data_IF_755231203998
#
_entry.id   IF_755231203998
#
_cell.length_a   1.000
_cell.length_b   1.000
_cell.length_c   1.000
_cell.angle_alpha   90.00
_cell.angle_beta   90.00
_cell.angle_gamma   90.00
#
_symmetry.space_group_name_H-M   'P 1'
#
loop_
_entity.id
_entity.type
_entity.pdbx_description
1 polymer ?
#
# COMPACT_ATOMS: atom_id res chain seq x y z
N UNK A 1 30.68 -8.34 -21.05
CA UNK A 1 29.73 -7.00 -19.91
C UNK A 1 29.43 -7.72 -18.71
N UNK A 2 30.44 -7.76 -17.64
CA UNK A 2 30.07 -8.37 -16.73
C UNK A 2 29.07 -7.66 -15.72
N UNK A 3 27.95 -8.63 -15.31
CA UNK A 3 26.78 -7.67 -14.44
C UNK A 3 27.82 -8.23 -12.77
N UNK A 4 27.53 -6.98 -12.31
CA UNK A 4 28.14 -7.36 -10.67
C UNK A 4 27.08 -7.46 -10.53
N UNK A 5 26.58 -8.68 -9.66
CA UNK A 5 25.79 -9.05 -8.84
C UNK A 5 25.97 -8.54 -7.53
N UNK A 6 25.62 -7.19 -7.45
CA UNK A 6 26.10 -6.09 -5.60
C UNK A 6 24.41 -6.47 -4.85
N UNK A 7 24.59 -7.74 -4.73
CA UNK A 7 23.42 -8.24 -3.85
C UNK A 7 24.06 -7.38 -2.67
N UNK A 8 23.66 -6.39 -1.33
CA UNK A 8 23.68 -6.53 -0.02
C UNK A 8 23.65 -7.48 0.66
N UNK A 9 24.76 -8.05 1.11
CA UNK A 9 24.70 -9.58 2.29
C UNK A 9 23.60 -9.04 3.42
N UNK A 10 22.81 -8.89 3.30
CA UNK A 10 21.95 -8.63 4.25
C UNK A 10 22.07 -9.77 5.42
N UNK A 11 22.86 -10.05 6.51
CA UNK A 11 23.18 -11.83 6.90
C UNK A 11 21.52 -11.23 7.73
N UNK A 12 20.78 -11.67 7.42
CA UNK A 12 19.47 -11.81 8.70
C UNK A 12 19.87 -13.05 9.60
N UNK A 13 20.21 -12.73 10.91
CA UNK A 13 19.74 -13.43 12.11
C UNK A 13 18.77 -14.73 11.56
N UNK A 14 18.72 -15.63 12.16
CA UNK A 14 18.21 -16.48 12.11
C UNK A 14 16.76 -16.55 12.60
N UNK A 15 16.63 -15.47 13.24
CA UNK A 15 15.68 -15.12 14.34
C UNK A 15 15.11 -14.13 14.13
N UNK A 16 15.29 -13.49 13.31
CA UNK A 16 14.80 -11.89 12.75
C UNK A 16 13.47 -11.64 13.08
N UNK A 17 12.54 -12.84 12.71
CA UNK A 17 10.75 -12.68 12.77
C UNK A 17 10.50 -12.98 14.52
N UNK A 18 11.47 -13.02 15.35
CA UNK A 18 11.23 -13.51 17.21
C UNK A 18 10.65 -12.16 17.05
N UNK A 19 9.49 -12.24 18.23
CA UNK A 19 8.67 -10.70 18.98
C UNK A 19 9.33 -11.15 20.29
N UNK A 20 9.91 -10.09 20.90
CA UNK A 20 9.94 -10.30 22.38
C UNK A 20 8.90 -9.34 23.08
N UNK A 21 8.88 -10.12 24.46
CA UNK A 21 7.87 -9.57 25.24
C UNK A 21 6.66 -9.91 24.85
N UNK A 22 6.14 -10.69 24.33
CA UNK A 22 5.26 -11.01 23.75
C UNK A 22 3.69 -11.02 24.38
N UNK A 23 3.76 -11.47 25.75
CA UNK A 23 2.69 -11.40 27.02
C UNK A 23 1.89 -10.27 27.06
N UNK A 24 2.51 -9.41 26.50
CA UNK A 24 1.84 -7.77 26.45
C UNK A 24 1.11 -7.35 25.13
N UNK A 25 1.18 -8.19 24.40
CA UNK A 25 0.50 -8.27 23.13
C UNK A 25 -0.82 -8.66 22.71
N UNK A 26 -1.68 -7.97 22.67
CA UNK A 26 -3.66 -8.33 22.34
C UNK A 26 -3.52 -9.10 21.18
N UNK A 27 -3.68 -10.60 20.83
CA UNK A 27 -4.18 -10.56 19.85
C UNK A 27 -5.59 -11.19 19.45
N UNK A 28 -5.89 -10.59 18.10
CA UNK A 28 -5.23 -10.94 17.23
C UNK A 28 -4.25 -10.46 16.94
N UNK A 29 -3.12 -9.50 16.19
CA UNK A 29 -2.72 -8.74 15.99
C UNK A 29 -1.93 -8.97 14.17
N UNK A 30 -1.24 -8.20 13.51
CA UNK A 30 -1.23 -8.04 12.64
C UNK A 30 0.57 -7.31 12.68
N UNK A 31 2.14 -8.22 12.61
CA UNK A 31 3.05 -8.25 13.04
C UNK A 31 3.75 -7.70 11.65
N UNK A 32 4.15 -6.38 11.55
CA UNK A 32 4.95 -5.92 10.11
C UNK A 32 6.24 -5.29 10.98
N UNK A 33 7.35 -5.40 9.93
CA UNK A 33 8.88 -5.28 9.67
C UNK A 33 8.79 -3.77 8.82
N UNK A 34 9.05 -2.59 9.03
CA UNK A 34 8.98 -1.43 8.45
C UNK A 34 10.15 -1.50 7.41
N UNK A 35 11.34 -1.94 7.95
CA UNK A 35 12.53 -2.13 7.40
C UNK A 35 11.94 -2.61 6.07
N UNK A 36 11.63 -4.08 6.20
CA UNK A 36 11.92 -5.36 5.15
C UNK A 36 10.54 -4.88 4.17
N UNK A 37 9.43 -3.85 4.61
CA UNK A 37 8.27 -3.41 3.48
C UNK A 37 9.11 -2.26 3.02
N UNK A 38 10.05 -1.58 3.37
CA UNK A 38 10.70 -0.30 2.53
C UNK A 38 11.82 -0.89 1.67
N UNK A 39 11.99 -2.39 1.92
CA UNK A 39 12.90 -3.06 1.46
C UNK A 39 12.26 -3.56 -0.19
N UNK A 40 10.64 -3.57 0.06
CA UNK A 40 10.13 -4.37 -0.88
C UNK A 40 9.57 -3.58 -1.48
N UNK A 41 9.44 -2.23 -1.43
CA UNK A 41 8.88 -1.28 -2.28
C UNK A 41 9.94 -0.63 -2.97
N UNK A 42 11.20 -0.67 -2.61
CA UNK A 42 12.47 -0.28 -3.66
C UNK A 42 12.35 -1.64 -4.44
N UNK A 43 12.25 -2.18 -3.86
CA UNK A 43 12.72 -3.83 -4.94
C UNK A 43 11.43 -3.94 -6.08
N UNK A 44 10.28 -3.20 -5.49
CA UNK A 44 9.18 -3.81 -6.64
C UNK A 44 8.91 -2.64 -7.61
N UNK A 45 9.33 -1.05 -6.94
CA UNK A 45 9.82 0.16 -7.96
C UNK A 45 11.00 -0.52 -8.78
N UNK A 46 12.30 -0.93 -8.36
CA UNK A 46 13.04 -1.33 -9.44
C UNK A 46 12.75 -2.30 -10.62
N UNK A 47 11.93 -3.18 -10.01
CA UNK A 47 11.72 -4.29 -11.04
C UNK A 47 10.59 -3.81 -12.08
N UNK A 48 9.71 -2.80 -11.41
CA UNK A 48 8.48 -2.27 -12.52
C UNK A 48 9.46 -1.30 -13.63
N UNK A 49 10.82 -1.41 -13.14
CA UNK A 49 11.17 0.41 -13.85
C UNK A 49 10.71 2.10 -13.77
N UNK A 50 10.06 1.86 -12.41
CA UNK A 50 9.80 3.07 -11.66
C UNK A 50 8.36 3.00 -11.51
N UNK A 51 8.16 4.18 -10.52
CA UNK A 51 6.85 4.14 -9.73
C UNK A 51 5.43 4.30 -10.55
N UNK A 52 5.54 4.83 -11.50
CA UNK A 52 4.70 5.38 -12.91
C UNK A 52 3.98 4.01 -13.41
N UNK A 53 4.65 2.61 -13.49
CA UNK A 53 4.16 1.48 -13.31
C UNK A 53 3.38 0.86 -12.17
N UNK A 54 3.32 1.38 -11.15
CA UNK A 54 2.70 0.83 -9.91
C UNK A 54 1.47 1.48 -9.77
N UNK A 55 0.84 0.02 -9.27
CA UNK A 55 -0.63 0.29 -8.57
C UNK A 55 -0.58 -0.70 -7.80
N UNK A 56 -0.56 -0.39 -6.49
CA UNK A 56 -0.28 -1.37 -5.68
C UNK A 56 -1.56 -1.01 -5.14
N UNK A 57 -2.22 -2.89 -4.48
CA UNK A 57 -3.68 -3.02 -4.48
C UNK A 57 -3.42 -2.96 -2.62
N UNK A 58 -3.68 -1.96 -2.07
CA UNK A 58 -4.19 -1.77 -0.48
C UNK A 58 -5.08 -3.06 0.64
N UNK A 59 -6.15 -3.73 -0.34
CA UNK A 59 -6.70 -4.79 0.37
C UNK A 59 -5.59 -5.57 1.36
N UNK A 60 -4.51 -6.06 1.19
CA UNK A 60 -3.60 -7.10 1.87
C UNK A 60 -3.38 -6.75 2.93
N UNK A 61 -2.66 -5.37 3.04
CA UNK A 61 -2.71 -4.53 4.61
C UNK A 61 -4.25 -3.53 5.19
N UNK A 62 -4.67 -3.40 4.45
CA UNK A 62 -5.56 -2.22 4.92
C UNK A 62 -4.47 -0.90 6.01
N UNK A 63 -3.62 -0.32 5.65
CA UNK A 63 -2.59 -0.03 6.91
C UNK A 63 -2.38 1.23 6.26
N UNK A 64 -2.74 3.06 6.74
CA UNK A 64 -2.16 3.83 6.52
C UNK A 64 -1.12 4.13 6.14
N UNK A 65 -0.06 3.71 7.48
CA UNK A 65 1.80 4.05 7.42
C UNK A 65 2.09 3.11 6.28
N UNK A 66 1.53 2.01 5.76
CA UNK A 66 2.56 1.63 4.58
C UNK A 66 1.98 2.29 3.47
N UNK A 67 0.33 2.67 3.39
CA UNK A 67 0.32 3.62 2.32
C UNK A 67 1.53 5.01 2.11
N UNK A 68 1.59 5.37 3.09
CA UNK A 68 2.18 6.88 3.50
C UNK A 68 3.72 6.57 3.46
N UNK A 69 4.12 5.24 3.70
CA UNK A 69 5.48 4.72 3.11
C UNK A 69 5.65 4.72 1.59
N UNK A 70 5.02 4.25 0.78
CA UNK A 70 4.85 3.85 -1.02
C UNK A 70 4.43 5.38 -1.44
N UNK A 71 3.71 6.15 -0.69
CA UNK A 71 3.82 7.63 -1.24
C UNK A 71 5.32 8.32 -1.19
N UNK A 72 5.70 8.24 0.04
CA UNK A 72 7.19 8.85 0.28
C UNK A 72 8.35 8.21 -1.03
N UNK A 73 8.16 6.78 -0.77
CA UNK A 73 8.72 6.50 -2.31
C UNK A 73 8.22 6.71 -3.41
N UNK A 74 7.35 7.91 -3.54
CA UNK A 74 6.97 8.85 -5.00
C UNK A 74 5.86 7.23 -6.20
N UNK A 75 5.23 6.43 -5.18
CA UNK A 75 3.77 6.26 -5.48
C UNK A 75 2.60 6.26 -5.39
N UNK A 76 2.31 6.86 -6.09
CA UNK A 76 0.97 7.92 -6.57
C UNK A 76 -0.22 7.35 -6.86
N UNK A 77 -0.70 5.98 -7.69
CA UNK A 77 -1.48 5.50 -7.89
C UNK A 77 -2.00 4.45 -6.91
N UNK A 78 -3.33 3.71 -6.76
CA UNK A 78 -3.33 2.58 -5.81
C UNK A 78 -4.85 2.16 -6.37
N UNK A 79 -4.91 1.16 -5.79
CA UNK A 79 -6.08 -0.18 -6.03
C UNK A 79 -7.00 -0.06 -4.65
N UNK A 80 -7.85 -0.29 -4.45
CA UNK A 80 -8.40 -0.80 -3.20
C UNK A 80 -9.72 -1.70 -3.94
N UNK A 81 -10.42 -2.51 -3.11
CA UNK A 81 -11.15 -3.28 -2.83
C UNK A 81 -12.55 -2.88 -2.37
N UNK A 82 -12.73 -1.86 -1.59
CA UNK A 82 -13.85 -1.27 -0.59
C UNK A 82 -14.08 0.34 -0.96
N UNK A 83 -15.06 0.74 -0.59
CA UNK A 83 -15.14 1.97 -0.18
C UNK A 83 -14.09 2.66 0.70
N UNK A 84 -14.19 1.56 2.06
CA UNK A 84 -13.56 2.37 3.09
C UNK A 84 -12.38 2.40 3.08
N UNK A 85 -12.02 1.30 1.85
CA UNK A 85 -10.30 1.62 1.58
C UNK A 85 -9.81 2.36 0.62
N UNK A 86 -11.29 2.95 -0.49
CA UNK A 86 -10.72 4.18 -1.27
C UNK A 86 -10.87 5.70 -0.51
N UNK A 87 -11.59 6.06 0.82
CA UNK A 87 -11.77 6.51 1.43
C UNK A 87 -9.87 6.87 2.44
N UNK A 88 -9.72 5.55 3.02
CA UNK A 88 -8.28 5.31 3.45
C UNK A 88 -7.57 5.97 2.81
N UNK A 89 -7.38 5.72 1.28
CA UNK A 89 -6.46 6.33 0.51
C UNK A 89 -6.36 7.53 0.30
N UNK A 90 -7.39 8.76 -0.01
CA UNK A 90 -8.15 9.68 0.09
C UNK A 90 -7.64 10.82 1.05
N UNK A 91 -7.51 9.88 2.74
CA UNK A 91 -7.33 10.56 3.74
C UNK A 91 -5.32 10.47 3.62
N UNK A 92 -4.97 9.65 3.08
CA UNK A 92 -3.95 9.45 2.95
C UNK A 92 -2.72 10.70 1.98
N UNK A 93 -3.70 10.92 1.16
CA UNK A 93 -2.79 11.94 -0.10
C UNK A 93 -3.10 11.21 -1.33
N UNK A 94 -3.33 9.93 -1.69
CA UNK A 94 -2.99 9.16 -3.02
C UNK A 94 -3.86 10.24 -3.89
N UNK A 95 -3.36 10.22 -5.17
CA UNK A 95 -3.23 11.13 -6.26
C UNK A 95 -4.18 9.97 -7.18
N UNK A 96 -4.32 9.01 -7.45
CA UNK A 96 -4.70 8.40 -8.12
C UNK A 96 -5.60 7.01 -7.49
N UNK A 97 -6.75 6.97 -7.31
CA UNK A 97 -7.48 5.59 -6.28
C UNK A 97 -8.39 5.57 -7.79
N UNK A 98 -8.13 3.81 -8.00
CA UNK A 98 -8.97 2.52 -8.49
C UNK A 98 -9.55 1.60 -7.32
N UNK A 99 -11.31 2.00 -7.67
CA UNK A 99 -11.74 1.20 -6.75
C UNK A 99 -12.15 -0.28 -7.59
N UNK A 100 -11.72 -1.19 -7.76
CA UNK A 100 -11.44 -2.84 -8.18
C UNK A 100 -12.88 -3.45 -7.78
N UNK A 101 -13.76 -2.68 -7.77
CA UNK A 101 -15.39 -3.83 -7.18
C UNK A 101 -16.02 -2.61 -7.99
N UNK A 102 -17.04 -2.81 -8.73
CA UNK A 102 -18.35 -2.39 -9.06
C UNK A 102 -19.01 -1.92 -8.00
N UNK A 103 -19.24 -0.68 -8.16
CA UNK A 103 -19.90 0.27 -7.11
C UNK A 103 -21.67 -0.01 -6.84
N UNK A 104 -22.10 -0.83 -6.02
CA UNK A 104 -24.08 -1.10 -6.09
C UNK A 104 -24.48 -0.53 -5.21
N UNK A 105 -25.80 0.11 -5.40
CA UNK A 105 -26.98 0.12 -4.22
C UNK A 105 -26.24 1.31 -3.37
N UNK A 106 -26.31 1.12 -2.56
CA UNK A 106 -25.79 2.94 -1.20
C UNK A 106 -23.99 2.95 -2.04
N UNK A 107 -23.51 1.69 -1.99
CA UNK A 107 -22.16 2.49 -2.48
C UNK A 107 -21.70 3.39 -3.18
N UNK A 108 -22.74 3.39 -4.44
CA UNK A 108 -22.79 4.47 -5.31
C UNK A 108 -22.68 5.73 -4.82
N UNK A 109 -23.32 6.03 -3.93
CA UNK A 109 -24.12 7.67 -3.72
C UNK A 109 -22.32 7.60 -2.78
N UNK A 110 -21.85 6.87 -1.90
CA UNK A 110 -20.75 6.93 -0.94
C UNK A 110 -19.54 6.81 -1.90
N UNK A 111 -19.33 6.61 -3.24
CA UNK A 111 -18.61 6.33 -4.05
C UNK A 111 -18.30 7.98 -4.44
N UNK A 112 -19.14 8.53 -4.90
CA UNK A 112 -19.69 9.66 -5.20
C UNK A 112 -19.31 11.28 -3.95
N UNK A 113 -19.64 10.79 -3.04
CA UNK A 113 -19.27 11.27 -2.05
C UNK A 113 -17.62 11.69 -1.52
N UNK A 114 -17.11 10.62 -1.62
CA UNK A 114 -15.35 10.89 -1.84
C UNK A 114 -15.04 11.38 -2.76
N UNK A 115 -15.50 11.19 -4.40
CA UNK A 115 -14.93 12.37 -4.63
C UNK A 115 -14.75 13.67 -4.63
N UNK A 116 -15.97 14.11 -3.99
CA UNK A 116 -16.23 15.15 -3.50
C UNK A 116 -15.69 15.73 -2.21
N UNK A 117 -14.99 14.78 -1.67
CA UNK A 117 -14.62 15.27 -0.31
C UNK A 117 -13.07 14.94 -0.48
N UNK A 118 -12.38 14.57 -1.37
CA UNK A 118 -10.73 14.29 -1.63
C UNK A 118 -11.03 15.14 -3.19
N UNK A 119 -11.03 16.54 -3.56
CA UNK A 119 -10.94 16.94 -4.81
C UNK A 119 -9.37 16.95 -5.36
N UNK A 120 -8.48 16.75 -4.63
CA UNK A 120 -7.34 16.78 -5.03
C UNK A 120 -6.62 14.90 -5.44
N UNK A 121 -7.67 14.06 -5.50
CA UNK A 121 -7.85 12.93 -5.70
C UNK A 121 -8.23 12.40 -7.16
N UNK A 122 -8.04 11.89 -8.25
CA UNK A 122 -8.82 11.04 -8.87
C UNK A 122 -9.31 9.76 -8.57
N UNK A 123 -10.98 9.80 -8.63
CA UNK A 123 -11.32 8.69 -8.51
C UNK A 123 -11.44 8.26 -10.00
N UNK A 124 -11.43 6.55 -9.52
CA UNK A 124 -11.93 5.84 -10.85
C UNK A 124 -12.64 4.11 -10.25
N UNK A 125 -13.58 3.60 -10.97
CA UNK A 125 -14.32 2.32 -10.52
C UNK A 125 -14.42 1.52 -12.03
N UNK A 126 -14.18 0.09 -11.75
CA UNK A 126 -14.23 -0.87 -12.84
C UNK A 126 -16.08 -0.83 -12.91
N UNK A 127 -16.32 -0.61 -13.90
CA UNK A 127 -17.86 -0.92 -14.12
C UNK A 127 -18.49 -2.31 -15.35
#
# INVERSE_FOLDING_TARGET
>A
MSFIDDKPNVVMNKEWYRIKDTENIVTPALLVYPELIEKNIKTMISMAGGTRHLRPHIKTHKTAEIVQLQLKHGIQKFKCATIAEAELLGNCGAADILLALQPVGPNITRFFRLISEFPDSIFSAIV
#
